data_IF_143275663949
#
_entry.id   IF_143275663949
#
_cell.length_a   1.000
_cell.length_b   1.000
_cell.length_c   1.000
_cell.angle_alpha   90.00
_cell.angle_beta   90.00
_cell.angle_gamma   90.00
#
_symmetry.space_group_name_H-M   'P 1'
#
loop_
_entity.id
_entity.type
_entity.pdbx_description
1 polymer ?
#
# COMPACT_ATOMS: atom_id res chain seq x y z
N UNK A 1 -4.10 -7.96 12.25
CA UNK A 1 -4.85 -8.70 12.20
C UNK A 1 -6.21 -8.03 12.48
N UNK A 2 -7.06 -9.13 11.68
CA UNK A 2 -8.45 -8.64 11.59
C UNK A 2 -9.02 -9.52 12.64
N UNK A 3 -10.07 -8.75 13.76
CA UNK A 3 -11.01 -8.90 14.89
C UNK A 3 -12.46 -9.13 14.50
N UNK A 4 -13.40 -9.79 14.88
CA UNK A 4 -14.68 -9.85 14.74
C UNK A 4 -15.43 -9.58 15.59
N UNK A 5 -15.56 -9.04 16.84
CA UNK A 5 -16.26 -8.66 18.06
C UNK A 5 -15.25 -7.59 18.75
N UNK A 6 -16.50 -6.71 19.65
CA UNK A 6 -15.68 -5.92 20.81
C UNK A 6 -14.72 -6.88 21.71
N UNK A 7 -15.62 -7.92 22.09
CA UNK A 7 -14.75 -9.01 23.36
C UNK A 7 -13.17 -9.21 22.30
N UNK A 8 -13.15 -10.31 21.25
CA UNK A 8 -12.27 -10.07 20.37
C UNK A 8 -11.26 -9.18 20.56
N UNK A 9 -11.28 -8.02 20.22
CA UNK A 9 -10.56 -6.91 19.86
C UNK A 9 -9.60 -6.27 21.60
N UNK A 10 -10.65 -6.25 22.86
CA UNK A 10 -10.08 -6.02 23.65
C UNK A 10 -8.94 -7.60 24.27
N UNK A 11 -9.70 -8.76 24.29
CA UNK A 11 -8.56 -9.83 24.28
C UNK A 11 -7.21 -9.87 23.67
N UNK A 12 -7.23 -9.42 22.22
CA UNK A 12 -6.17 -9.09 21.55
C UNK A 12 -5.42 -8.29 21.79
N UNK A 13 -6.22 -6.63 21.76
CA UNK A 13 -5.12 -5.93 22.43
C UNK A 13 -4.58 -5.72 23.68
N UNK A 14 -4.70 -6.40 24.54
CA UNK A 14 -4.27 -6.89 26.21
C UNK A 14 -3.44 -7.76 25.82
N UNK A 15 -3.34 -8.67 24.73
CA UNK A 15 -2.63 -9.81 24.75
C UNK A 15 -1.13 -9.12 23.95
N UNK A 16 -1.25 -8.26 23.36
CA UNK A 16 -0.09 -7.46 22.21
C UNK A 16 0.47 -6.81 22.95
N UNK A 17 -0.42 -5.78 24.03
CA UNK A 17 0.20 -4.55 24.92
C UNK A 17 1.49 -5.76 26.12
N UNK A 18 0.82 -6.65 26.64
CA UNK A 18 1.63 -7.57 27.85
C UNK A 18 2.66 -7.94 27.08
N UNK A 19 3.11 -8.42 25.62
CA UNK A 19 4.06 -9.22 24.80
C UNK A 19 5.30 -7.80 24.39
N UNK A 20 4.66 -6.70 24.29
CA UNK A 20 5.32 -5.76 23.51
C UNK A 20 5.87 -4.50 24.14
N UNK A 21 4.86 -4.00 25.00
CA UNK A 21 4.91 -2.83 26.04
C UNK A 21 4.55 -1.94 24.92
N UNK A 22 4.21 -1.29 23.89
CA UNK A 22 3.69 -0.46 23.20
C UNK A 22 2.45 -0.45 23.02
N UNK A 23 2.22 1.29 22.87
CA UNK A 23 0.76 1.83 22.46
C UNK A 23 -0.08 0.94 21.56
N UNK A 24 -1.19 0.87 21.43
CA UNK A 24 -1.79 0.16 20.84
C UNK A 24 -2.95 0.96 20.22
N UNK A 25 -3.36 0.59 18.71
CA UNK A 25 -4.66 1.51 18.32
C UNK A 25 -5.02 0.31 17.06
N UNK A 26 -6.28 0.35 17.30
CA UNK A 26 -7.22 -0.63 16.44
C UNK A 26 -7.91 0.34 15.02
N UNK A 27 -8.63 -0.03 14.17
CA UNK A 27 -8.90 0.68 13.07
C UNK A 27 -10.10 -0.12 12.92
N UNK A 28 -11.10 0.76 11.60
CA UNK A 28 -11.97 0.07 11.26
C UNK A 28 -11.45 -0.50 10.24
N UNK A 29 -12.02 -1.79 9.98
CA UNK A 29 -11.36 -2.78 8.62
C UNK A 29 -12.11 -2.15 7.50
N UNK A 30 -11.62 -1.42 6.12
CA UNK A 30 -12.34 -1.19 5.07
C UNK A 30 -12.27 -2.17 4.11
N UNK A 31 -13.49 -2.83 3.82
CA UNK A 31 -13.53 -4.04 3.33
C UNK A 31 -13.52 -3.03 1.81
N UNK A 32 -12.80 -3.80 0.42
CA UNK A 32 -12.89 -3.12 -0.80
C UNK A 32 -11.38 -3.99 -1.35
N UNK A 33 -11.23 -2.74 -2.60
CA UNK A 33 -9.61 -2.99 -3.06
C UNK A 33 -8.85 -2.53 -2.38
N UNK A 34 -7.20 -3.07 -2.25
CA UNK A 34 -6.31 -2.19 -2.11
C UNK A 34 -5.10 -1.87 -3.27
N UNK A 35 -4.60 -0.62 -2.69
CA UNK A 35 -3.89 0.10 -4.14
C UNK A 35 -2.66 0.19 -2.97
N UNK A 36 -1.19 0.37 -3.87
CA UNK A 36 -0.29 1.52 -3.67
C UNK A 36 0.01 2.62 -4.94
N UNK A 37 0.86 3.38 -4.23
CA UNK A 37 1.00 4.75 -5.17
C UNK A 37 3.01 4.99 -4.63
N UNK A 38 3.74 4.75 -5.65
CA UNK A 38 4.83 4.87 -5.34
C UNK A 38 5.53 6.52 -5.59
N UNK A 39 6.14 6.90 -4.89
CA UNK A 39 6.25 8.44 -5.12
C UNK A 39 7.95 8.61 -4.87
N UNK A 40 8.89 9.13 -5.81
CA UNK A 40 10.64 9.88 -5.99
C UNK A 40 10.63 10.96 -6.62
N UNK A 41 11.74 11.38 -5.82
CA UNK A 41 12.35 12.92 -5.80
C UNK A 41 12.03 13.55 -5.32
N UNK A 42 13.04 14.69 -5.69
CA UNK A 42 12.38 16.07 -4.44
C UNK A 42 11.60 16.47 -4.05
N UNK A 43 11.11 16.89 -2.95
CA UNK A 43 9.88 17.41 -2.34
C UNK A 43 9.28 18.31 -2.86
N UNK A 44 9.44 19.13 -3.53
CA UNK A 44 8.69 19.87 -4.17
C UNK A 44 8.55 19.62 -5.70
N UNK A 45 9.12 18.36 -6.06
CA UNK A 45 8.74 18.27 -7.46
C UNK A 45 9.28 16.99 -7.63
N UNK A 46 7.85 16.05 -7.18
CA UNK A 46 7.91 14.76 -7.25
C UNK A 46 7.76 14.30 -8.53
N UNK A 47 7.93 13.14 -8.70
CA UNK A 47 6.76 12.20 -9.46
C UNK A 47 6.16 11.44 -9.18
N UNK A 48 4.96 10.91 -8.97
CA UNK A 48 4.29 10.09 -8.97
C UNK A 48 4.50 9.07 -10.09
N UNK A 49 4.14 8.00 -9.52
CA UNK A 49 4.34 6.61 -10.75
C UNK A 49 2.33 6.02 -10.68
N UNK A 50 2.37 5.38 -11.96
CA UNK A 50 1.11 4.38 -11.90
C UNK A 50 0.64 3.98 -10.71
N UNK A 51 -0.13 3.89 -10.19
CA UNK A 51 -1.04 2.81 -9.14
C UNK A 51 -0.88 1.24 -9.59
N UNK A 52 -0.83 0.41 -8.15
CA UNK A 52 -1.11 -0.95 -8.81
C UNK A 52 -1.84 -1.27 -7.66
N UNK A 53 -2.53 -2.13 -8.19
CA UNK A 53 -3.95 -2.85 -7.01
C UNK A 53 -2.94 -4.29 -6.76
N UNK A 54 -3.92 -4.48 -4.96
CA UNK A 54 -3.71 -6.00 -4.56
C UNK A 54 -4.80 -6.54 -4.93
N UNK A 55 -4.24 -7.39 -6.14
CA UNK A 55 -5.69 -8.70 -6.04
C UNK A 55 -5.94 -9.71 -5.40
N UNK A 56 -6.71 -10.50 -4.84
CA UNK A 56 -7.00 -11.46 -3.64
C UNK A 56 -7.83 -12.61 -4.18
N UNK A 57 -6.71 -13.46 -5.20
CA UNK A 57 -7.67 -14.54 -6.81
C UNK A 57 -8.03 -15.70 -5.50
N UNK A 58 -9.53 -16.21 -5.28
CA UNK A 58 -9.92 -17.27 -4.91
C UNK A 58 -9.73 -17.17 -3.23
N UNK A 59 -9.68 -15.85 -2.53
CA UNK A 59 -10.03 -15.75 -1.50
C UNK A 59 -11.33 -15.69 -0.91
N UNK A 60 -12.30 -14.89 -1.62
CA UNK A 60 -13.59 -14.97 -1.03
C UNK A 60 -14.15 -16.70 -1.44
N UNK A 61 -14.18 -17.69 -2.05
CA UNK A 61 -13.98 -18.86 -1.88
C UNK A 61 -13.74 -19.77 -1.12
N UNK A 62 -12.69 -19.23 -0.20
CA UNK A 62 -12.35 -20.04 1.27
C UNK A 62 -12.36 -19.06 2.07
N UNK A 63 -13.25 -18.17 1.87
CA UNK A 63 -13.45 -17.32 3.08
C UNK A 63 -12.88 -16.68 3.87
N UNK A 64 -11.49 -16.31 3.22
CA UNK A 64 -10.30 -15.60 3.63
C UNK A 64 -10.44 -14.22 3.63
N UNK A 65 -9.81 -13.37 4.32
CA UNK A 65 -9.91 -11.96 4.14
C UNK A 65 -9.00 -11.54 3.21
N UNK A 66 -9.42 -10.49 2.37
CA UNK A 66 -8.66 -9.78 1.76
C UNK A 66 -7.48 -9.05 2.00
N UNK A 67 -6.97 -9.34 3.37
CA UNK A 67 -5.71 -8.55 3.24
C UNK A 67 -4.40 -8.87 3.04
N UNK A 68 -3.25 -7.83 3.19
CA UNK A 68 -1.99 -8.58 2.61
C UNK A 68 -1.45 -8.49 4.09
N UNK A 69 -1.21 -9.83 4.62
CA UNK A 69 -0.39 -10.69 5.90
C UNK A 69 0.68 -10.47 5.53
N UNK A 70 1.32 -11.46 6.19
CA UNK A 70 2.84 -11.48 6.57
C UNK A 70 3.35 -13.02 5.61
N UNK A 71 2.34 -13.67 5.66
CA UNK A 71 2.35 -14.60 4.80
C UNK A 71 2.37 -14.44 3.34
N UNK A 72 1.45 -13.26 2.95
CA UNK A 72 1.05 -13.09 1.71
C UNK A 72 2.66 -12.45 1.02
N UNK A 73 3.55 -11.90 1.94
CA UNK A 73 4.79 -11.31 1.76
C UNK A 73 5.71 -11.97 1.71
N UNK A 74 6.07 -13.18 2.47
CA UNK A 74 7.26 -13.43 3.29
C UNK A 74 7.42 -15.02 3.42
N UNK A 75 6.10 -15.75 3.08
CA UNK A 75 5.98 -17.57 3.23
C UNK A 75 5.65 -17.84 2.24
N UNK A 76 6.62 -18.26 1.68
CA UNK A 76 6.36 -19.26 0.01
C UNK A 76 5.91 -20.25 0.49
N UNK A 77 5.25 -20.66 -0.70
CA UNK A 77 4.07 -21.66 -0.68
C UNK A 77 2.88 -21.65 0.35
N UNK A 78 2.52 -20.59 0.96
CA UNK A 78 1.39 -19.89 1.19
C UNK A 78 0.31 -19.92 0.23
N UNK A 79 -0.75 -20.22 0.55
CA UNK A 79 -2.27 -19.83 -0.38
C UNK A 79 -2.09 -18.37 -0.67
N UNK A 80 -1.94 -17.66 0.63
CA UNK A 80 -1.64 -15.79 0.07
C UNK A 80 -0.55 -15.97 -0.43
N UNK A 81 0.80 -16.38 -0.29
CA UNK A 81 1.80 -15.55 -1.09
C UNK A 81 1.50 -16.35 -2.46
N UNK A 82 0.99 -16.94 -3.14
CA UNK A 82 0.51 -17.81 -4.29
C UNK A 82 -0.57 -16.95 -4.95
N UNK A 83 -1.57 -16.48 -4.02
CA UNK A 83 -2.69 -16.02 -4.86
C UNK A 83 -3.14 -14.57 -4.43
N UNK A 84 -2.16 -13.59 -3.72
CA UNK A 84 -2.00 -12.41 -3.39
C UNK A 84 -1.04 -11.95 -5.25
N UNK A 85 -1.96 -10.57 -5.78
CA UNK A 85 -0.89 -10.57 -7.11
C UNK A 85 -1.00 -9.30 -7.26
N UNK A 86 0.09 -8.74 -7.43
CA UNK A 86 -0.32 -7.47 -8.17
C UNK A 86 -1.13 -6.91 -9.64
N UNK A 87 -1.85 -5.98 -9.70
CA UNK A 87 -2.07 -5.92 -11.41
C UNK A 87 -1.65 -4.31 -11.57
N UNK A 88 -1.53 -4.29 -12.73
CA UNK A 88 -1.29 -3.27 -13.29
C UNK A 88 -2.36 -2.51 -14.47
N UNK A 89 -3.80 -3.51 -14.48
CA UNK A 89 -4.74 -3.39 -15.11
C UNK A 89 -5.97 -3.08 -15.34
N UNK A 90 -5.83 -1.66 -15.63
CA UNK A 90 -6.97 -0.63 -14.60
C UNK A 90 -8.00 -0.69 -16.38
N UNK A 91 -9.50 -1.16 -16.17
CA UNK A 91 -10.30 -0.36 -17.33
C UNK A 91 -10.42 0.95 -17.01
N UNK A 92 -10.88 1.22 -17.91
CA UNK A 92 -11.52 2.83 -18.52
C UNK A 92 -12.60 3.34 -17.18
N UNK A 93 -13.35 2.48 -16.84
CA UNK A 93 -14.21 2.90 -15.17
C UNK A 93 -13.11 3.12 -14.21
N UNK A 94 -12.01 2.85 -14.22
CA UNK A 94 -11.32 2.91 -12.75
C UNK A 94 -9.98 4.63 -13.25
N UNK A 95 -10.35 5.17 -14.48
CA UNK A 95 -9.65 6.32 -14.78
C UNK A 95 -9.32 7.64 -13.66
N UNK A 96 -11.13 7.67 -13.05
CA UNK A 96 -11.40 8.43 -12.09
C UNK A 96 -10.22 8.11 -10.67
N UNK A 97 -10.66 6.88 -10.63
CA UNK A 97 -9.85 6.39 -9.29
C UNK A 97 -8.33 6.67 -9.10
N UNK A 98 -7.55 5.45 -10.75
CA UNK A 98 -6.56 6.22 -11.05
C UNK A 98 -6.07 8.09 -10.59
N UNK A 99 -6.39 8.55 -11.24
CA UNK A 99 -6.39 10.00 -11.30
C UNK A 99 -6.75 10.56 -9.54
N UNK A 100 -7.58 10.38 -8.72
CA UNK A 100 -7.67 10.40 -7.43
C UNK A 100 -6.79 9.54 -6.59
N UNK A 101 -6.39 8.43 -6.33
CA UNK A 101 -5.35 8.19 -6.00
C UNK A 101 -4.23 8.71 -5.89
N UNK A 102 -3.65 9.09 -7.26
CA UNK A 102 -2.43 9.61 -7.80
C UNK A 102 -2.45 11.33 -6.52
N UNK A 103 -3.04 11.84 -6.99
CA UNK A 103 -3.36 13.53 -6.17
C UNK A 103 -3.53 13.28 -5.28
N UNK A 104 -4.09 12.34 -4.32
CA UNK A 104 -4.14 12.25 -2.62
C UNK A 104 -3.02 11.60 -2.02
N UNK A 105 -2.06 10.70 -2.88
CA UNK A 105 -0.57 10.65 -2.91
C UNK A 105 0.09 11.55 -2.73
N UNK A 106 0.12 13.02 -3.28
CA UNK A 106 0.51 13.94 -3.75
C UNK A 106 0.24 14.58 -2.41
N UNK A 107 -0.72 14.60 -2.30
CA UNK A 107 -1.24 15.18 -0.82
C UNK A 107 -0.58 14.81 0.39
N UNK A 108 -0.82 13.38 0.77
CA UNK A 108 0.18 13.10 1.36
C UNK A 108 1.78 13.34 1.77
N UNK A 109 2.12 13.01 0.36
CA UNK A 109 3.61 13.41 -0.22
C UNK A 109 3.81 15.09 1.28
N UNK A 110 3.00 15.99 0.20
CA UNK A 110 3.13 17.23 1.14
C UNK A 110 3.18 17.34 2.57
N UNK A 111 1.96 16.65 2.98
CA UNK A 111 1.42 16.89 4.33
C UNK A 111 2.43 16.43 5.29
N UNK A 112 3.10 15.05 4.57
CA UNK A 112 4.11 14.13 5.63
C UNK A 112 5.42 14.90 5.47
N UNK A 113 5.70 15.76 4.42
CA UNK A 113 7.03 16.21 4.18
C UNK A 113 7.73 15.60 3.66
N UNK A 114 7.44 14.55 2.72
CA UNK A 114 8.19 13.42 2.18
C UNK A 114 9.09 13.90 1.55
N UNK A 115 10.57 13.34 1.11
CA UNK A 115 11.58 13.82 0.21
C UNK A 115 12.35 12.62 0.04
N UNK A 116 13.10 12.45 -1.71
CA UNK A 116 13.67 11.12 -1.67
C UNK A 116 12.68 9.74 -2.41
N UNK A 117 11.45 9.59 -1.84
CA UNK A 117 10.74 8.02 -2.00
C UNK A 117 10.12 8.03 -1.01
N UNK A 118 9.04 7.43 -1.47
CA UNK A 118 7.93 6.80 -0.45
C UNK A 118 6.67 5.98 -1.34
N UNK A 119 5.54 5.49 -0.49
CA UNK A 119 4.99 4.68 -1.14
C UNK A 119 3.74 4.91 -0.01
N UNK A 120 2.35 5.41 -0.79
CA UNK A 120 1.24 5.40 -0.09
C UNK A 120 -0.11 4.09 -0.50
N UNK A 121 -0.16 4.08 0.60
CA UNK A 121 -1.11 2.28 1.15
C UNK A 121 -2.59 3.31 0.99
N UNK A 122 -3.90 2.42 0.34
CA UNK A 122 -4.48 2.99 0.00
C UNK A 122 -5.87 2.01 0.11
N UNK A 123 -6.78 1.74 0.39
CA UNK A 123 -8.08 1.04 0.24
C UNK A 123 -9.07 1.82 -0.53
N UNK A 124 -10.04 1.07 -1.07
CA UNK A 124 -10.99 1.93 -1.77
C UNK A 124 -12.19 1.34 -1.78
N UNK A 125 -13.17 1.41 -0.51
CA UNK A 125 -14.54 0.91 -0.31
C UNK A 125 -15.34 0.29 -1.31
N UNK A 126 -16.34 -0.70 -0.85
CA UNK A 126 -17.70 -1.01 -1.91
C UNK A 126 -18.37 0.30 -2.65
N UNK A 127 -18.31 1.68 -2.17
CA UNK A 127 -18.98 2.88 -2.56
C UNK A 127 -18.14 3.68 -3.31
N UNK A 128 -16.60 3.34 -3.65
CA UNK A 128 -15.86 4.04 -4.19
C UNK A 128 -14.90 4.97 -3.51
N UNK A 129 -14.98 5.04 -1.86
CA UNK A 129 -14.49 5.81 -1.09
C UNK A 129 -12.94 5.58 -1.25
N UNK A 130 -11.89 6.51 -1.53
CA UNK A 130 -10.79 6.20 -1.35
C UNK A 130 -10.08 6.85 0.45
N UNK A 131 -9.58 6.09 1.21
CA UNK A 131 -8.74 5.50 2.12
C UNK A 131 -7.97 5.63 2.24
N UNK A 132 -6.87 6.57 2.68
CA UNK A 132 -5.46 6.32 3.22
C UNK A 132 -5.09 5.35 4.23
N UNK A 133 -4.64 4.30 3.82
CA UNK A 133 -4.06 3.24 5.02
C UNK A 133 -2.76 3.78 5.78
N UNK A 134 -1.74 3.89 5.05
CA UNK A 134 -0.35 4.41 5.39
C UNK A 134 0.45 5.09 4.79
N UNK A 135 1.73 6.03 5.31
CA UNK A 135 2.21 6.72 4.68
C UNK A 135 3.76 5.91 4.55
N UNK A 136 4.16 4.89 3.60
CA UNK A 136 5.45 4.33 3.98
C UNK A 136 6.68 5.35 3.15
N UNK A 137 7.44 6.13 4.60
CA UNK A 137 8.12 6.76 4.07
C UNK A 137 9.76 6.49 3.54
N UNK A 138 9.80 5.05 3.99
CA UNK A 138 11.05 4.18 3.49
C UNK A 138 10.37 2.87 2.97
N UNK A 139 9.74 2.69 2.01
CA UNK A 139 9.37 1.69 1.31
C UNK A 139 10.24 0.65 1.02
N UNK A 140 10.04 -0.73 1.03
CA UNK A 140 10.94 -1.42 0.12
C UNK A 140 10.39 -1.09 -1.50
N UNK A 141 11.88 -1.72 -2.44
CA UNK A 141 11.82 -0.82 -3.84
C UNK A 141 11.36 -1.71 -4.83
N UNK A 142 10.13 -2.77 -3.82
CA UNK A 142 9.59 -3.77 -4.70
C UNK A 142 8.44 -3.08 -6.09
N UNK A 143 7.56 -1.89 -5.03
CA UNK A 143 6.73 -1.14 -6.08
C UNK A 143 7.65 -0.87 -7.54
N UNK A 144 8.29 0.39 -7.30
CA UNK A 144 8.93 1.13 -7.79
C UNK A 144 9.98 -0.05 -8.96
N UNK A 145 9.98 -1.02 -8.52
CA UNK A 145 10.72 -2.03 -10.18
C UNK A 145 10.06 -3.00 -10.81
N UNK A 146 9.03 -3.09 -9.86
CA UNK A 146 7.59 -3.88 -10.98
C UNK A 146 7.01 -2.81 -11.81
N UNK A 147 6.51 -1.48 -11.35
CA UNK A 147 6.23 -0.49 -12.12
C UNK A 147 7.22 0.02 -13.53
N UNK A 148 8.18 0.56 -12.88
CA UNK A 148 9.76 -0.01 -13.59
C UNK A 148 9.53 -0.79 -14.98
N UNK A 149 9.58 -1.97 -14.88
CA UNK A 149 9.55 -3.13 -15.46
C UNK A 149 8.19 -3.07 -16.36
N UNK A 150 6.92 -3.16 -15.82
CA UNK A 150 5.75 -2.79 -16.64
C UNK A 150 5.63 -1.58 -17.72
N UNK A 151 5.68 -0.42 -17.29
CA UNK A 151 5.78 0.61 -18.15
C UNK A 151 7.50 0.58 -18.83
N UNK A 152 7.77 -0.05 -18.60
CA UNK A 152 9.43 0.39 -19.87
C UNK A 152 10.12 1.28 -18.97
N UNK A 153 9.84 1.63 -18.02
CA UNK A 153 11.08 2.67 -17.27
C UNK A 153 12.06 2.25 -17.06
N UNK A 154 13.57 3.05 -17.08
CA UNK A 154 14.57 2.28 -16.80
C UNK A 154 15.07 2.67 -14.98
N UNK A 155 15.08 1.45 -14.51
CA UNK A 155 14.89 1.53 -13.07
C UNK A 155 16.26 1.96 -12.42
N UNK A 156 17.36 2.31 -13.24
CA UNK A 156 18.47 3.07 -12.69
C UNK A 156 18.28 4.38 -12.36
N UNK A 157 17.39 4.49 -13.80
CA UNK A 157 17.43 6.18 -13.42
C UNK A 157 16.24 6.51 -12.33
N UNK A 158 14.91 6.04 -12.01
CA UNK A 158 14.59 6.43 -10.70
C UNK A 158 15.59 5.95 -9.51
N UNK A 159 15.96 5.49 -9.45
CA UNK A 159 16.99 5.04 -8.11
C UNK A 159 18.19 6.58 -8.11
N UNK A 160 18.83 7.19 -9.52
CA UNK A 160 19.84 7.83 -9.55
C UNK A 160 18.76 9.08 -9.00
N UNK A 161 17.78 9.75 -9.62
CA UNK A 161 16.85 10.31 -9.09
C UNK A 161 16.60 10.62 -7.89
N UNK A 162 16.16 9.49 -6.86
CA UNK A 162 16.16 9.29 -6.02
C UNK A 162 16.96 9.83 -4.54
N UNK A 163 18.40 9.52 -5.29
CA UNK A 163 20.22 10.34 -4.72
C UNK A 163 20.49 10.90 -4.86
N UNK A 164 19.98 11.94 -6.10
CA UNK A 164 20.36 13.16 -6.37
C UNK A 164 19.27 14.42 -5.57
N UNK A 165 18.67 13.91 -4.59
CA UNK A 165 17.84 14.72 -3.80
C UNK A 165 18.62 14.46 -2.74
N UNK A 166 19.17 15.82 -1.80
CA UNK A 166 20.39 16.26 -1.34
C UNK A 166 19.24 16.86 0.32
N UNK A 167 19.84 16.17 1.18
CA UNK A 167 19.49 17.20 2.25
C UNK A 167 20.00 18.07 2.31
N UNK A 168 18.81 19.57 2.53
CA UNK A 168 18.87 20.61 2.97
C UNK A 168 19.35 20.93 4.45
#
# INVERSE_FOLDING_TARGET
MLVHSQVELQERMKSIEEKTSLDLFAEHFIEGREFNVCIFGPKDNPTVLPPYEWVFEGFEQRHKEKIINYDAKWTENTFEYEHVKESYDFVDTDANLVEELQKMALQCWEICGLNGLGRIDFRVDRWGTVWVLEVNANPSFYGFHNIARKWGLNFKDILLAMLEVRDE
#
